data_IF_790835678200
#
_entry.id   IF_790835678200
#
_cell.length_a   1.000
_cell.length_b   1.000
_cell.length_c   1.000
_cell.angle_alpha   90.00
_cell.angle_beta   90.00
_cell.angle_gamma   90.00
#
_symmetry.space_group_name_H-M   'P 1'
#
loop_
_entity.id
_entity.type
_entity.pdbx_description
1 polymer ?
#
# COMPACT_ATOMS: atom_id res chain seq x y z
N UNK A 1 24.93 4.39 -4.98
CA UNK A 1 23.37 3.97 -4.29
C UNK A 1 23.41 4.23 -3.15
N UNK A 2 21.93 4.21 -2.37
CA UNK A 2 22.01 4.36 -1.19
C UNK A 2 21.99 2.94 -0.76
N UNK A 3 21.71 1.66 -1.45
CA UNK A 3 21.52 0.46 -0.91
C UNK A 3 19.91 0.37 -0.82
N UNK A 4 18.94 0.97 -0.91
CA UNK A 4 18.14 1.17 -0.45
C UNK A 4 16.98 0.17 -2.11
N UNK A 5 16.07 -0.91 -1.31
CA UNK A 5 15.05 -1.63 -2.24
C UNK A 5 13.70 -1.27 -2.36
N UNK A 6 13.46 -1.11 -3.54
CA UNK A 6 11.76 -1.00 -3.42
C UNK A 6 10.84 -2.31 -3.79
N UNK A 7 10.23 -2.76 -2.82
CA UNK A 7 9.36 -4.19 -2.91
C UNK A 7 7.86 -3.69 -2.40
N UNK A 8 7.50 -4.20 -3.54
CA UNK A 8 5.94 -3.93 -3.60
C UNK A 8 5.19 -4.87 -3.61
N UNK A 9 4.29 -4.94 -2.63
CA UNK A 9 3.00 -5.68 -2.37
C UNK A 9 1.61 -5.13 -2.84
N UNK A 10 1.01 -6.27 -3.94
CA UNK A 10 0.27 -5.91 -4.70
C UNK A 10 -1.01 -6.91 -4.76
N UNK A 11 -2.43 -6.22 -4.60
CA UNK A 11 -3.57 -6.60 -4.07
C UNK A 11 -4.40 -8.14 -4.95
N UNK A 12 -4.11 -7.91 -6.76
CA UNK A 12 -4.43 -8.62 -7.79
C UNK A 12 -3.60 -8.38 -9.01
N UNK A 13 -3.59 -9.20 -10.15
CA UNK A 13 -2.95 -9.03 -11.29
C UNK A 13 -3.04 -6.96 -11.54
N UNK A 14 -2.19 -6.43 -12.40
CA UNK A 14 -2.05 -5.37 -13.04
C UNK A 14 -2.99 -5.08 -13.81
N UNK A 15 -3.49 -6.17 -14.81
CA UNK A 15 -5.32 -5.84 -15.43
C UNK A 15 -6.24 -5.43 -14.36
N UNK A 16 -6.68 -6.91 -13.69
CA UNK A 16 -7.69 -6.42 -12.28
C UNK A 16 -7.98 -4.58 -12.00
N UNK A 17 -6.28 -4.58 -11.04
CA UNK A 17 -6.30 -3.36 -10.16
C UNK A 17 -6.29 -1.72 -11.15
N UNK A 18 -6.16 -2.31 -12.21
CA UNK A 18 -5.83 -0.78 -13.15
C UNK A 18 -7.29 -1.16 -14.03
N UNK A 19 -7.88 -1.58 -13.92
CA UNK A 19 -8.80 -1.59 -15.24
C UNK A 19 -9.94 -0.60 -15.70
N UNK A 20 -10.36 0.07 -14.34
CA UNK A 20 -10.98 1.46 -13.67
C UNK A 20 -10.11 2.90 -14.14
N UNK A 21 -8.56 2.68 -14.12
CA UNK A 21 -8.07 3.92 -14.26
C UNK A 21 -7.97 4.50 -15.59
N UNK A 22 -7.23 6.24 -15.37
CA UNK A 22 -7.07 6.79 -16.17
C UNK A 22 -5.93 6.09 -17.11
N UNK A 23 -5.36 6.38 -18.38
CA UNK A 23 -4.18 6.16 -19.20
C UNK A 23 -2.88 6.67 -18.08
N UNK A 24 -2.88 8.01 -17.34
CA UNK A 24 -1.93 8.61 -16.89
C UNK A 24 -1.60 7.64 -15.61
N UNK A 25 -2.82 7.32 -14.85
CA UNK A 25 -2.34 6.44 -13.65
C UNK A 25 -2.33 5.54 -13.84
N UNK A 26 -2.42 4.35 -15.18
CA UNK A 26 -1.93 3.15 -15.41
C UNK A 26 0.19 3.57 -15.92
N UNK A 27 -0.29 4.48 -16.34
CA UNK A 27 1.50 4.80 -17.06
C UNK A 27 2.34 5.41 -15.94
N UNK A 28 1.72 5.99 -14.79
CA UNK A 28 2.51 6.07 -13.85
C UNK A 28 3.10 4.95 -12.63
N UNK A 29 1.59 4.06 -13.15
CA UNK A 29 2.15 2.79 -12.12
C UNK A 29 3.18 1.43 -12.64
N UNK A 30 2.65 1.63 -14.05
CA UNK A 30 3.91 1.04 -14.42
C UNK A 30 4.97 1.42 -14.42
N UNK A 31 5.59 2.66 -14.53
CA UNK A 31 6.91 3.41 -14.12
C UNK A 31 7.32 2.87 -12.67
N UNK A 32 6.67 3.05 -11.75
CA UNK A 32 6.54 2.60 -10.46
C UNK A 32 7.21 0.58 -10.61
N UNK A 33 6.77 -0.03 -11.16
CA UNK A 33 6.06 -1.34 -10.96
C UNK A 33 7.87 -1.86 -12.15
N UNK A 34 8.63 -1.26 -12.94
CA UNK A 34 9.28 -1.45 -13.52
C UNK A 34 10.63 -0.91 -12.64
N UNK A 35 10.28 0.19 -11.89
CA UNK A 35 11.29 0.37 -11.30
C UNK A 35 11.89 -0.39 -9.82
N UNK A 36 10.39 -1.07 -9.46
CA UNK A 36 10.51 -2.31 -8.26
C UNK A 36 11.84 -3.11 -8.54
N UNK A 37 12.24 -3.52 -7.48
CA UNK A 37 13.49 -4.59 -6.77
C UNK A 37 12.48 -5.67 -7.05
N UNK A 38 11.83 -6.18 -6.45
CA UNK A 38 11.08 -7.06 -6.21
C UNK A 38 9.13 -6.91 -6.24
N UNK A 39 8.55 -7.65 -6.47
CA UNK A 39 7.00 -7.53 -6.09
C UNK A 39 5.88 -9.12 -6.07
N UNK A 40 5.89 -8.65 -4.85
CA UNK A 40 4.61 -9.57 -4.53
C UNK A 40 2.70 -9.47 -4.51
N UNK A 41 2.41 -10.35 -5.33
CA UNK A 41 0.91 -10.37 -5.81
C UNK A 41 0.37 -11.48 -4.36
N UNK A 42 -0.93 -10.72 -3.93
CA UNK A 42 -1.97 -11.34 -2.46
C UNK A 42 -3.06 -12.16 -3.49
N UNK A 43 -2.60 -12.07 -4.68
CA UNK A 43 -3.49 -13.02 -5.87
C UNK A 43 -3.75 -12.68 -7.39
N UNK A 44 -4.08 -13.81 -8.27
CA UNK A 44 -4.56 -12.87 -9.64
C UNK A 44 -6.41 -12.07 -9.81
N UNK A 45 -7.02 -12.70 -9.12
CA UNK A 45 -8.25 -11.68 -9.16
C UNK A 45 -8.42 -10.68 -8.27
N UNK A 46 -9.20 -9.29 -8.65
CA UNK A 46 -9.71 -8.41 -7.62
C UNK A 46 -10.80 -9.52 -6.79
N UNK A 47 -10.32 -9.12 -5.34
CA UNK A 47 -11.47 -9.82 -4.11
C UNK A 47 -12.15 -8.88 -3.12
N UNK A 48 -13.17 -8.91 -2.95
CA UNK A 48 -13.66 -8.01 -1.64
C UNK A 48 -12.46 -8.09 -0.75
N UNK A 49 -11.57 -8.94 -0.42
CA UNK A 49 -10.59 -8.94 0.70
C UNK A 49 -9.44 -8.46 0.60
N UNK A 50 -8.75 -8.56 -1.05
CA UNK A 50 -7.75 -8.46 -1.38
C UNK A 50 -6.65 -7.09 -0.81
N UNK A 51 -7.57 -6.81 -1.02
CA UNK A 51 -6.92 -4.91 -0.75
C UNK A 51 -6.68 -4.83 1.26
N UNK A 52 -7.50 -5.91 1.77
CA UNK A 52 -7.01 -5.64 2.74
C UNK A 52 -6.07 -6.90 3.59
N UNK A 53 -5.75 -7.90 2.47
CA UNK A 53 -5.15 -8.67 2.89
C UNK A 53 -3.90 -8.15 2.46
N UNK A 54 -3.56 -7.38 1.18
CA UNK A 54 -2.50 -6.86 0.89
C UNK A 54 -1.87 -5.60 2.06
N UNK A 55 -2.91 -4.85 2.66
CA UNK A 55 -2.20 -4.08 3.55
C UNK A 55 -1.65 -4.52 4.84
N UNK A 56 -2.56 -6.08 5.23
CA UNK A 56 -1.43 -6.85 6.68
C UNK A 56 -0.68 -7.36 6.14
N UNK A 57 -0.32 -7.50 4.82
CA UNK A 57 0.86 -8.19 4.48
C UNK A 57 2.35 -6.97 4.34
N UNK A 58 1.61 -5.97 3.79
CA UNK A 58 2.83 -4.93 4.32
C UNK A 58 3.07 -4.47 5.68
N UNK A 59 2.30 -4.47 6.45
CA UNK A 59 2.16 -4.46 7.99
C UNK A 59 3.25 -5.50 8.15
N UNK A 60 2.80 -6.85 8.15
CA UNK A 60 3.74 -8.09 8.58
C UNK A 60 5.27 -7.78 7.68
N UNK A 61 5.36 -7.43 6.72
CA UNK A 61 6.70 -7.12 6.67
C UNK A 61 7.61 -5.58 6.99
N UNK A 62 6.99 -4.78 7.39
CA UNK A 62 7.10 -3.59 8.30
C UNK A 62 8.07 -3.42 9.46
N UNK A 63 8.75 -2.67 9.91
CA UNK A 63 9.42 -2.20 10.96
C UNK A 63 9.06 -0.65 11.41
N UNK A 64 8.30 -0.28 10.47
CA UNK A 64 7.85 1.09 10.55
C UNK A 64 6.74 1.20 9.51
N UNK A 65 6.13 2.36 10.19
CA UNK A 65 4.24 2.66 8.78
C UNK A 65 4.36 4.38 8.80
N UNK A 66 5.24 4.63 7.31
CA UNK A 66 4.80 6.11 7.27
C UNK A 66 3.61 6.28 6.27
N UNK A 67 2.66 7.17 7.02
CA UNK A 67 1.48 7.37 6.25
C UNK A 67 1.04 8.96 6.61
N UNK A 68 -0.36 9.35 5.06
CA UNK A 68 -0.57 10.33 5.36
C UNK A 68 -2.57 9.95 5.92
N UNK A 69 -2.50 10.27 6.40
CA UNK A 69 -3.84 9.89 7.77
C UNK A 69 -4.68 10.72 8.44
N UNK A 70 -5.37 11.56 7.39
CA UNK A 70 -6.27 12.27 8.80
C UNK A 70 -7.37 11.65 9.59
N UNK A 71 -7.17 11.86 11.06
CA UNK A 71 -7.65 10.90 11.88
C UNK A 71 -9.22 11.39 12.01
N UNK A 72 -9.09 12.12 11.63
CA UNK A 72 -10.88 13.00 11.99
C UNK A 72 -12.07 12.35 10.97
N UNK A 73 -10.61 11.36 9.75
CA UNK A 73 -11.68 11.07 8.78
C UNK A 73 -11.96 9.45 9.42
N UNK A 74 -13.33 9.19 9.68
CA UNK A 74 -13.38 7.80 10.90
C UNK A 74 -13.22 6.28 10.10
N UNK A 75 -14.03 6.08 9.11
CA UNK A 75 -13.76 4.42 8.78
C UNK A 75 -13.37 4.37 7.67
N UNK A 76 -11.76 4.29 7.10
CA UNK A 76 -10.80 4.55 6.11
C UNK A 76 -9.97 3.33 5.49
N UNK A 77 -9.69 2.66 4.59
CA UNK A 77 -8.91 1.93 4.38
C UNK A 77 -6.93 2.37 5.20
N UNK A 78 -6.67 3.41 5.31
CA UNK A 78 -6.13 3.75 5.65
C UNK A 78 -5.51 3.59 7.11
N UNK A 79 -6.92 4.21 7.55
CA UNK A 79 -7.05 3.95 9.36
C UNK A 79 -7.28 2.61 9.84
N UNK A 80 -7.74 1.80 9.17
CA UNK A 80 -7.47 0.47 9.17
C UNK A 80 -6.30 -0.42 9.19
N UNK A 81 -5.03 -0.29 8.05
CA UNK A 81 -3.66 0.24 8.28
C UNK A 81 -2.72 0.32 9.74
N UNK A 82 -3.26 1.62 9.60
CA UNK A 82 -2.67 2.36 10.88
C UNK A 82 -3.01 1.29 12.03
N UNK A 83 -4.26 1.20 12.57
CA UNK A 83 -4.35 -0.01 13.70
C UNK A 83 -3.43 -0.97 13.82
N UNK A 84 -3.68 -1.78 12.36
CA UNK A 84 -2.72 -3.07 11.93
C UNK A 84 -1.20 -2.64 12.58
N UNK A 85 -0.69 -1.67 12.27
CA UNK A 85 0.80 -1.08 12.54
C UNK A 85 0.83 -1.48 14.28
N UNK A 86 -0.34 0.08 14.50
CA UNK A 86 -0.73 0.29 16.14
C UNK A 86 -0.33 -1.31 16.88
N UNK A 87 -1.14 -2.05 16.58
CA UNK A 87 -1.62 -3.68 17.06
C UNK A 87 -0.15 -4.07 16.73
N UNK A 88 0.49 -4.15 16.23
CA UNK A 88 2.12 -4.95 15.70
C UNK A 88 3.26 -4.07 16.35
N UNK A 89 2.59 -2.80 16.88
CA UNK A 89 3.99 -1.92 18.05
C UNK A 89 5.25 -1.90 17.26
N UNK A 90 4.78 -1.07 15.97
CA UNK A 90 5.72 -0.96 14.87
C UNK A 90 5.67 1.26 14.81
N UNK A 91 6.88 1.67 14.71
CA UNK A 91 6.43 3.39 14.70
C UNK A 91 5.30 3.35 13.79
N UNK A 92 5.27 4.05 13.54
CA UNK A 92 4.16 5.29 12.71
C UNK A 92 4.48 6.55 12.79
N UNK A 93 4.54 7.22 11.79
CA UNK A 93 5.04 8.39 11.10
C UNK A 93 4.42 9.14 10.36
N UNK A 94 3.23 9.70 10.67
CA UNK A 94 1.86 10.11 10.13
C UNK A 94 2.34 11.51 9.50
N UNK A 95 2.24 11.67 8.28
CA UNK A 95 2.95 12.97 7.32
C UNK A 95 1.51 14.13 7.78
N UNK A 96 0.44 13.74 7.58
CA UNK A 96 -1.04 14.50 7.96
C UNK A 96 -0.61 15.76 8.81
N UNK A 97 -1.00 16.90 8.14
CA UNK A 97 -0.69 18.08 8.95
C UNK A 97 -2.38 18.95 8.98
N UNK A 98 -2.78 19.22 9.82
CA UNK A 98 -4.13 20.30 9.24
C UNK A 98 -3.29 21.81 8.96
N UNK A 99 -3.18 22.11 7.87
CA UNK A 99 -3.28 23.26 7.39
C UNK A 99 -4.10 24.19 7.81
#
# INVERSE_FOLDING_TARGET
>A
ALGIKLHLVLPCSNEEQTKNWSYNDKQEFYAILMAADDVEYIGSEYTKDCMKRRNARMIELSDGCVCYYDESVGRSGTGQTVRMAESKGIEIINLFSMA
#
